data_IF_656397178219
#
_entry.id   IF_656397178219
#
_cell.length_a   1.000
_cell.length_b   1.000
_cell.length_c   1.000
_cell.angle_alpha   90.00
_cell.angle_beta   90.00
_cell.angle_gamma   90.00
#
_symmetry.space_group_name_H-M   'P 1'
#
loop_
_entity.id
_entity.type
_entity.pdbx_description
1 polymer ?
#
# COMPACT_ATOMS: atom_id res chain seq x y z
N UNK A 1 9.82 8.23 39.44
CA UNK A 1 9.01 6.91 38.87
C UNK A 1 8.20 7.43 37.90
N UNK A 2 8.22 7.05 36.80
CA UNK A 2 7.16 7.08 35.85
C UNK A 2 7.02 5.52 35.81
N UNK A 3 6.25 5.32 36.39
CA UNK A 3 5.17 3.69 36.19
C UNK A 3 3.87 3.96 35.94
N UNK A 4 3.82 3.80 34.54
CA UNK A 4 2.61 4.24 33.58
C UNK A 4 2.60 3.99 32.19
N UNK A 5 3.39 3.81 31.64
CA UNK A 5 3.44 3.04 30.23
C UNK A 5 3.52 1.74 29.86
N UNK A 6 2.35 1.04 29.89
CA UNK A 6 2.44 -0.36 30.29
C UNK A 6 2.73 -1.15 28.81
N UNK A 7 4.13 -1.42 29.18
CA UNK A 7 4.81 -2.52 28.06
C UNK A 7 3.63 -3.40 27.42
N UNK A 8 3.28 -2.41 26.19
CA UNK A 8 2.48 -3.42 25.30
C UNK A 8 3.28 -5.07 25.59
N UNK A 9 2.77 -5.87 26.16
CA UNK A 9 3.32 -7.03 26.12
C UNK A 9 2.76 -7.97 25.02
N UNK A 10 3.23 -7.58 23.58
CA UNK A 10 3.30 -8.25 22.52
C UNK A 10 3.90 -9.77 22.40
N UNK A 11 3.99 -10.22 23.67
CA UNK A 11 4.31 -11.50 24.07
C UNK A 11 3.00 -11.84 24.46
N UNK A 12 1.68 -11.39 24.78
CA UNK A 12 0.90 -12.48 24.68
C UNK A 12 0.30 -13.53 23.63
N UNK A 13 0.13 -14.89 24.17
CA UNK A 13 -0.23 -15.69 23.68
C UNK A 13 -1.12 -15.69 22.36
N UNK A 14 -1.04 -16.49 20.96
CA UNK A 14 -1.63 -16.23 20.27
C UNK A 14 -3.06 -15.57 20.21
N UNK A 15 -3.36 -14.77 20.16
CA UNK A 15 -4.63 -14.02 20.42
C UNK A 15 -5.72 -13.34 18.95
N UNK A 16 -6.36 -13.11 18.86
CA UNK A 16 -6.90 -12.30 17.84
C UNK A 16 -6.88 -11.11 17.88
N UNK A 17 -6.35 -10.65 18.74
CA UNK A 17 -5.63 -9.06 18.60
C UNK A 17 -4.77 -8.85 18.40
N UNK A 18 -3.24 -9.88 19.07
CA UNK A 18 -2.12 -9.79 18.22
C UNK A 18 -2.41 -9.79 17.11
N UNK A 19 -3.04 -10.88 16.42
CA UNK A 19 -3.03 -11.56 14.83
C UNK A 19 -3.81 -9.91 14.45
N UNK A 20 -4.60 -9.24 14.54
CA UNK A 20 -5.06 -7.99 13.95
C UNK A 20 -3.96 -7.23 13.95
N UNK A 21 -3.40 -6.70 14.97
CA UNK A 21 -2.32 -6.01 15.39
C UNK A 21 -1.22 -6.15 14.07
N UNK A 22 -0.81 -7.48 14.21
CA UNK A 22 0.35 -7.93 12.97
C UNK A 22 -0.06 -7.80 11.50
N UNK A 23 -1.18 -7.74 11.29
CA UNK A 23 -1.98 -7.55 10.04
C UNK A 23 -2.06 -6.51 9.89
N UNK A 24 -2.27 -5.36 10.23
CA UNK A 24 -2.64 -3.85 9.95
C UNK A 24 -1.06 -3.09 10.23
N UNK A 25 0.05 -3.70 11.14
CA UNK A 25 1.27 -3.07 11.20
C UNK A 25 2.01 -3.40 10.08
N UNK A 26 1.68 -5.07 9.71
CA UNK A 26 2.50 -5.17 7.56
C UNK A 26 1.86 -4.78 6.85
N UNK A 27 0.25 -4.34 6.92
CA UNK A 27 -0.47 -3.73 5.48
C UNK A 27 -0.09 -2.23 5.75
N UNK A 28 0.01 -0.85 7.28
CA UNK A 28 0.22 0.21 7.45
C UNK A 28 2.05 0.29 6.78
N UNK A 29 3.02 -0.28 7.17
CA UNK A 29 4.51 -0.53 6.37
C UNK A 29 4.30 -0.44 5.45
N UNK A 30 3.58 -1.46 4.39
CA UNK A 30 3.21 -1.67 2.72
C UNK A 30 2.72 -0.61 2.43
N UNK A 31 1.77 -0.13 2.93
CA UNK A 31 0.73 1.35 2.52
C UNK A 31 2.11 2.61 2.80
N UNK A 32 2.58 2.49 3.80
CA UNK A 32 3.25 4.41 3.97
C UNK A 32 4.46 3.97 2.70
N UNK A 33 5.16 2.82 2.67
CA UNK A 33 6.47 2.95 1.49
C UNK A 33 5.81 3.07 0.39
N UNK A 34 4.79 2.10 -0.48
CA UNK A 34 4.43 2.73 -1.52
C UNK A 34 3.77 4.20 -1.57
N UNK A 35 3.57 4.59 -0.87
CA UNK A 35 3.02 5.85 -0.75
C UNK A 35 4.43 7.49 -0.60
N UNK A 36 5.08 6.53 -0.21
CA UNK A 36 6.34 7.25 0.25
C UNK A 36 7.21 7.29 -1.30
N UNK A 37 7.35 5.80 -2.02
CA UNK A 37 7.95 5.99 -3.63
C UNK A 37 7.06 6.76 -4.52
N UNK A 38 6.05 6.61 -4.65
CA UNK A 38 5.05 7.49 -5.49
C UNK A 38 5.11 9.00 -5.42
N UNK A 39 5.38 9.78 -4.09
CA UNK A 39 5.26 10.98 -3.98
C UNK A 39 6.90 11.45 -3.90
N UNK A 40 7.72 10.34 -4.52
CA UNK A 40 9.08 10.60 -4.71
C UNK A 40 9.85 11.16 -3.52
N UNK A 41 9.20 10.52 -2.42
CA UNK A 41 10.35 10.95 -1.28
C UNK A 41 11.32 9.59 -0.75
N UNK A 42 11.46 9.25 -1.28
CA UNK A 42 12.32 7.84 -1.46
C UNK A 42 13.13 7.26 -2.93
N UNK A 43 14.16 7.80 -2.87
CA UNK A 43 15.12 7.83 -4.07
C UNK A 43 15.28 6.08 -4.53
N UNK A 44 15.04 5.34 -4.29
CA UNK A 44 15.23 3.63 -4.56
C UNK A 44 14.42 3.36 -4.71
N UNK A 45 12.81 3.80 -5.17
CA UNK A 45 11.89 3.04 -5.56
C UNK A 45 11.33 4.47 -6.28
N UNK A 46 10.00 4.02 -6.94
CA UNK A 46 8.95 4.90 -7.88
C UNK A 46 7.44 4.34 -7.69
N UNK A 47 7.31 5.13 -9.43
CA UNK A 47 5.81 5.01 -9.60
C UNK A 47 6.09 3.48 -10.27
N UNK A 48 5.16 2.99 -10.22
CA UNK A 48 4.04 1.58 -11.09
C UNK A 48 4.27 1.95 -12.71
N UNK A 49 5.04 1.41 -13.02
CA UNK A 49 5.06 1.24 -14.70
C UNK A 49 4.60 0.50 -15.66
N UNK A 50 3.61 -0.47 -15.01
CA UNK A 50 3.19 -1.42 -15.80
C UNK A 50 2.12 -1.18 -16.63
N UNK A 51 1.14 0.31 -16.34
CA UNK A 51 -0.13 0.75 -16.64
C UNK A 51 0.44 2.62 -17.25
N UNK A 52 0.92 2.21 -18.78
CA UNK A 52 1.49 3.77 -19.06
C UNK A 52 1.12 4.15 -20.61
N UNK A 53 0.96 5.24 -21.08
CA UNK A 53 0.51 5.28 -22.82
C UNK A 53 -1.00 5.53 -22.85
N UNK A 54 -1.56 5.58 -24.22
CA UNK A 54 -2.94 5.21 -24.98
C UNK A 54 -3.53 4.42 -24.51
N UNK A 55 -4.24 3.93 -23.59
CA UNK A 55 -5.61 2.22 -23.97
C UNK A 55 -5.95 2.16 -25.13
N UNK A 56 -6.54 1.21 -25.80
CA UNK A 56 -7.12 0.79 -26.86
C UNK A 56 -8.82 1.42 -26.88
N UNK A 57 -9.43 2.31 -25.35
CA UNK A 57 -10.46 2.84 -25.24
C UNK A 57 -9.96 4.07 -25.79
N UNK A 58 -8.63 4.67 -25.90
CA UNK A 58 -8.51 6.07 -26.71
C UNK A 58 -8.58 6.90 -25.05
N UNK A 59 -8.29 6.16 -23.92
CA UNK A 59 -7.47 7.27 -23.04
C UNK A 59 -6.14 7.63 -22.88
N UNK A 60 -5.69 8.37 -22.55
CA UNK A 60 -4.17 8.33 -22.09
C UNK A 60 -3.94 8.62 -20.16
N UNK A 61 -3.45 7.27 -20.14
CA UNK A 61 -2.61 6.81 -18.85
C UNK A 61 -1.28 8.01 -18.31
N UNK A 62 -1.74 8.94 -17.36
CA UNK A 62 -0.96 9.84 -16.88
C UNK A 62 -0.79 10.38 -15.23
N UNK A 63 0.29 10.59 -15.28
CA UNK A 63 0.80 10.60 -13.09
C UNK A 63 1.33 9.49 -13.08
N UNK A 64 1.68 9.08 -11.64
CA UNK A 64 2.37 8.43 -10.79
C UNK A 64 1.05 6.98 -10.57
N UNK A 65 1.35 5.62 -11.02
CA UNK A 65 0.56 4.76 -9.94
C UNK A 65 1.95 4.25 -9.12
N UNK A 66 0.59 4.14 -8.21
CA UNK A 66 1.65 3.55 -7.10
C UNK A 66 1.59 1.92 -7.17
N UNK A 67 3.15 1.96 -6.77
CA UNK A 67 3.97 0.27 -6.52
C UNK A 67 3.79 -0.24 -5.30
N UNK A 68 2.39 -0.75 -5.28
CA UNK A 68 1.78 -1.71 -4.57
C UNK A 68 2.97 -2.77 -4.40
N UNK A 69 2.99 -3.61 -4.87
CA UNK A 69 3.89 -4.86 -5.27
C UNK A 69 5.49 -4.52 -4.76
N UNK A 70 5.69 -3.11 -4.62
CA UNK A 70 7.19 -3.32 -4.00
C UNK A 70 7.32 -2.90 -2.21
N UNK A 71 6.02 -1.85 -2.13
CA UNK A 71 5.94 -1.51 -0.70
C UNK A 71 5.25 -3.39 0.00
N UNK A 72 4.76 -3.96 -0.46
CA UNK A 72 4.33 -5.69 -0.30
C UNK A 72 5.95 -5.91 0.11
N UNK A 73 6.82 -6.07 -0.53
CA UNK A 73 7.83 -6.51 -0.95
C UNK A 73 9.11 -6.69 0.20
N UNK A 74 8.49 -4.83 0.06
CA UNK A 74 9.47 -4.27 1.50
C UNK A 74 9.12 -4.52 2.72
N UNK A 75 7.75 -4.62 3.36
CA UNK A 75 6.88 -5.25 4.21
C UNK A 75 7.30 -6.41 4.27
N UNK A 76 7.20 -7.58 3.36
CA UNK A 76 7.60 -8.56 4.36
C UNK A 76 9.05 -8.77 4.46
N UNK A 77 10.08 -8.49 3.64
CA UNK A 77 11.63 -8.20 3.40
C UNK A 77 11.94 -7.61 5.74
N UNK A 78 11.04 -6.71 5.49
CA UNK A 78 10.98 -5.90 6.72
C UNK A 78 10.63 -6.35 8.27
N UNK A 79 9.33 -6.41 8.13
CA UNK A 79 8.34 -6.93 9.24
C UNK A 79 8.41 -8.54 9.61
N UNK A 80 8.80 -9.17 8.30
CA UNK A 80 8.86 -10.75 8.79
C UNK A 80 10.33 -11.17 9.23
N UNK A 81 11.37 -10.17 8.84
CA UNK A 81 12.59 -10.63 9.24
C UNK A 81 12.94 -11.23 10.93
N UNK A 82 12.38 -10.48 11.42
CA UNK A 82 12.05 -10.90 13.02
C UNK A 82 11.63 -12.83 13.21
N UNK A 83 10.67 -12.87 12.52
CA UNK A 83 10.20 -13.68 12.73
C UNK A 83 11.02 -15.37 11.88
N UNK A 84 12.09 -14.53 11.01
CA UNK A 84 13.10 -15.85 10.19
C UNK A 84 13.91 -16.63 11.28
N UNK A 85 14.13 -15.89 12.56
CA UNK A 85 14.81 -16.18 13.61
C UNK A 85 16.55 -16.72 13.23
N UNK A 86 17.39 -17.31 13.99
CA UNK A 86 18.47 -17.85 13.97
C UNK A 86 18.26 -19.66 13.48
N UNK A 87 17.08 -20.01 13.91
CA UNK A 87 16.49 -21.61 13.79
C UNK A 87 16.59 -21.95 12.40
N UNK A 88 16.80 -23.55 12.14
CA UNK A 88 16.69 -24.36 11.02
C UNK A 88 15.09 -23.97 11.01
N UNK A 89 14.19 -24.49 11.85
CA UNK A 89 12.67 -24.87 12.23
C UNK A 89 12.27 -23.42 12.94
N UNK A 90 11.15 -22.75 12.52
CA UNK A 90 10.32 -21.52 12.66
C UNK A 90 8.96 -22.27 13.97
N UNK A 91 9.33 -21.30 15.00
CA UNK A 91 8.53 -21.59 16.14
C UNK A 91 6.86 -21.65 15.41
N UNK A 92 5.71 -22.32 15.73
CA UNK A 92 4.41 -22.30 15.42
C UNK A 92 3.80 -21.19 15.44
N UNK A 93 4.33 -19.79 16.50
CA UNK A 93 4.39 -18.65 16.97
C UNK A 93 4.50 -17.72 15.84
N UNK A 94 5.94 -17.92 15.16
CA UNK A 94 6.71 -17.18 14.03
C UNK A 94 5.38 -17.23 12.16
N UNK A 95 5.15 -18.79 12.26
CA UNK A 95 4.55 -19.34 11.31
C UNK A 95 2.93 -18.06 11.12
N UNK A 96 2.32 -17.95 12.74
CA UNK A 96 0.83 -17.70 12.72
C UNK A 96 1.67 -16.33 12.41
N UNK A 97 2.81 -15.54 12.70
CA UNK A 97 2.72 -14.24 12.69
C UNK A 97 3.43 -13.97 11.54
N UNK A 98 3.87 -14.62 10.63
CA UNK A 98 4.16 -14.74 9.26
C UNK A 98 2.39 -14.50 8.14
N UNK A 99 1.88 -15.81 8.64
CA UNK A 99 0.15 -15.67 8.23
C UNK A 99 -0.39 -14.57 8.44
N UNK A 100 -0.34 -13.66 9.96
CA UNK A 100 -1.26 -12.63 10.12
C UNK A 100 -0.97 -11.53 9.07
N UNK A 101 0.84 -11.45 8.68
CA UNK A 101 1.37 -9.92 8.36
C UNK A 101 0.78 -10.17 6.70
N UNK A 102 0.99 -11.66 6.07
CA UNK A 102 0.38 -11.23 4.95
C UNK A 102 -0.89 -11.24 4.52
N UNK A 103 -1.52 -11.81 5.53
CA UNK A 103 -3.46 -11.23 5.50
C UNK A 103 -3.48 -9.70 5.22
N UNK A 104 -2.78 -8.71 6.08
CA UNK A 104 -2.33 -7.57 6.55
C UNK A 104 -2.31 -7.21 5.23
N UNK A 105 -1.12 -7.34 4.52
CA UNK A 105 -0.34 -7.12 3.21
C UNK A 105 -1.27 -7.32 1.82
N UNK A 106 -2.05 -8.24 1.97
CA UNK A 106 -3.01 -8.78 1.48
C UNK A 106 -4.42 -7.81 0.93
N UNK A 107 -4.85 -7.71 2.04
CA UNK A 107 -5.80 -6.63 2.45
C UNK A 107 -5.79 -5.19 1.72
N UNK A 108 -4.63 -4.97 1.35
CA UNK A 108 -4.07 -3.66 0.52
C UNK A 108 -4.29 -3.51 -1.26
N UNK A 109 -4.57 -4.83 -1.73
CA UNK A 109 -4.60 -5.09 -3.08
C UNK A 109 -6.08 -4.58 -3.61
N UNK A 110 -7.27 -4.82 -3.27
CA UNK A 110 -8.35 -4.02 -3.64
C UNK A 110 -8.82 -3.18 -3.27
N UNK A 111 -8.30 -2.25 -2.03
CA UNK A 111 -8.40 -0.74 -2.77
C UNK A 111 -7.51 0.20 -3.06
N UNK A 112 -6.94 0.01 -4.30
CA UNK A 112 -6.22 0.42 -5.12
C UNK A 112 -7.92 1.07 -6.42
N UNK A 113 -7.82 2.38 -6.05
CA UNK A 113 -9.30 3.00 -6.52
C UNK A 113 -8.64 3.64 -7.62
N UNK A 114 -9.08 3.21 -8.70
CA UNK A 114 -8.88 4.05 -10.21
C UNK A 114 -9.56 5.36 -10.09
N UNK A 115 -8.69 6.74 -9.69
CA UNK A 115 -9.66 7.96 -9.41
C UNK A 115 -9.30 8.38 -11.28
N UNK A 116 -10.78 8.93 -11.80
CA UNK A 116 -10.83 9.98 -12.81
C UNK A 116 -11.06 11.07 -11.54
N UNK A 117 -10.00 12.10 -12.10
CA UNK A 117 -9.98 13.71 -11.77
C UNK A 117 -10.65 13.64 -12.94
N UNK A 118 -11.83 14.79 -12.76
CA UNK A 118 -12.81 16.04 -13.63
C UNK A 118 -11.87 17.10 -13.36
N UNK A 119 -11.28 17.76 -14.16
CA UNK A 119 -11.01 19.05 -13.91
C UNK A 119 -12.16 20.16 -14.07
N UNK A 120 -12.67 20.40 -12.82
CA UNK A 120 -13.53 21.34 -12.55
C UNK A 120 -12.78 22.55 -11.61
N UNK A 121 -12.26 23.49 -12.28
CA UNK A 121 -11.76 24.89 -11.95
C UNK A 121 -12.53 25.39 -10.51
N UNK A 122 -11.45 25.66 -9.86
CA UNK A 122 -11.48 25.98 -8.16
C UNK A 122 -12.17 25.22 -7.75
N UNK A 123 -10.95 24.45 -6.81
CA UNK A 123 -10.45 24.58 -5.01
C UNK A 123 -9.75 23.84 -4.91
N UNK A 124 -8.42 24.35 -4.13
CA UNK A 124 -7.24 23.71 -3.51
C UNK A 124 -6.87 22.27 -3.45
N UNK A 125 -5.35 22.17 -3.93
CA UNK A 125 -5.18 20.98 -3.20
C UNK A 125 -4.86 20.38 -1.75
N UNK A 126 -4.59 19.36 -1.92
CA UNK A 126 -4.68 18.48 -0.72
C UNK A 126 -6.05 17.75 -0.81
N UNK A 127 -6.34 16.28 -0.82
CA UNK A 127 -5.21 15.44 -0.20
C UNK A 127 -4.83 14.24 -0.44
N UNK A 128 -3.66 13.77 -0.19
CA UNK A 128 -3.09 12.64 -0.52
C UNK A 128 -3.85 11.25 -0.96
N UNK A 129 -4.53 11.11 -2.42
CA UNK A 129 -4.74 9.40 -2.83
C UNK A 129 -3.96 9.00 -3.88
N UNK A 130 -3.83 7.87 -4.58
CA UNK A 130 -2.90 7.51 -5.45
C UNK A 130 -3.82 7.52 -6.74
N UNK A 131 -3.73 8.65 -7.75
CA UNK A 131 -3.89 8.90 -8.32
C UNK A 131 -3.39 8.96 -9.94
N UNK A 132 -3.72 7.61 -10.58
CA UNK A 132 -3.64 7.44 -12.06
C UNK A 132 -4.76 8.15 -12.71
N UNK A 133 -4.13 9.33 -13.64
CA UNK A 133 -4.85 10.14 -14.07
C UNK A 133 -5.24 10.02 -15.83
N UNK A 134 -7.06 9.48 -15.61
CA UNK A 134 -7.35 8.81 -17.38
C UNK A 134 -7.40 10.35 -17.90
N UNK A 135 -6.69 10.51 -18.92
CA UNK A 135 -7.10 12.14 -19.80
C UNK A 135 -7.37 11.56 -21.36
N UNK A 136 -8.67 12.39 -21.75
CA UNK A 136 -8.97 11.93 -22.95
C UNK A 136 -7.46 12.21 -23.51
N UNK A 137 -7.86 11.41 -25.17
CA UNK A 137 -6.02 11.53 -25.69
C UNK A 137 -6.53 12.49 -26.44
N UNK A 138 -5.19 13.65 -26.71
CA UNK A 138 -5.40 14.77 -27.52
C UNK A 138 -5.97 14.33 -28.91
N UNK A 139 -7.21 15.53 -29.23
CA UNK A 139 -8.17 15.12 -30.33
C UNK A 139 -9.88 14.13 -29.93
N UNK A 140 -9.71 13.98 -28.93
CA UNK A 140 -11.00 13.48 -28.41
C UNK A 140 -11.83 14.22 -27.20
N UNK A 141 -13.25 14.05 -27.54
CA UNK A 141 -14.49 14.77 -27.02
C UNK A 141 -14.50 14.00 -25.61
N UNK A 142 -14.67 14.83 -24.38
CA UNK A 142 -14.77 14.16 -23.02
C UNK A 142 -16.19 13.53 -23.10
N UNK A 143 -16.04 12.39 -23.14
CA UNK A 143 -17.09 11.62 -23.12
C UNK A 143 -17.57 11.47 -21.42
N UNK A 144 -18.42 12.33 -20.99
CA UNK A 144 -18.90 11.58 -20.01
C UNK A 144 -19.88 10.20 -19.47
N UNK A 145 -19.18 9.37 -19.59
CA UNK A 145 -20.24 7.89 -19.26
C UNK A 145 -20.81 8.31 -17.97
N UNK A 146 -21.90 8.83 -17.67
CA UNK A 146 -23.11 8.47 -16.61
C UNK A 146 -23.40 7.12 -16.64
N UNK A 147 -22.90 6.82 -15.69
CA UNK A 147 -23.46 5.36 -15.14
C UNK A 147 -23.80 5.99 -13.55
#
# INVERSE_FOLDING_TARGET
MVNGMGHLNLKAIGTREAAFVHSISAAGVAHAVTRACSSGQLRRCGCDRTVHGRSQEGFEWSGCSDNIAYGIAFSKAFVDAREWGKKRRLKPRSVMNIHNNEAGRRAIFPHVKTSRKQLALTLSCFENVSHCLEQPAPGMAARFSSR
#
